data_IF_971336941930
#
_entry.id   IF_971336941930
#
_cell.length_a   1.000
_cell.length_b   1.000
_cell.length_c   1.000
_cell.angle_alpha   90.00
_cell.angle_beta   90.00
_cell.angle_gamma   90.00
#
_symmetry.space_group_name_H-M   'P 1'
#
loop_
_entity.id
_entity.type
_entity.pdbx_description
1 polymer ?
#
# COMPACT_ATOMS: atom_id res chain seq x y z
N UNK A 1 0.78 -34.89 14.53
CA UNK A 1 0.59 -34.13 13.49
C UNK A 1 -0.71 -33.68 13.71
N UNK A 2 -0.50 -32.47 12.64
CA UNK A 2 -1.61 -31.66 12.61
C UNK A 2 -1.02 -30.48 12.08
N UNK A 3 -0.88 -30.56 10.46
CA UNK A 3 -0.12 -29.30 10.04
C UNK A 3 -1.10 -28.08 9.86
N UNK A 4 -0.67 -27.01 10.09
CA UNK A 4 -1.38 -25.45 9.77
C UNK A 4 -1.09 -25.71 8.09
N UNK A 5 -2.11 -25.79 7.49
CA UNK A 5 -1.61 -25.19 6.13
C UNK A 5 -1.42 -24.33 5.90
N UNK A 6 -0.86 -23.80 4.44
CA UNK A 6 -0.54 -23.05 3.80
C UNK A 6 -2.31 -21.48 3.73
N UNK A 7 -2.32 -20.41 4.76
CA UNK A 7 -2.97 -19.65 4.33
C UNK A 7 -3.26 -19.10 3.09
N UNK A 8 -3.62 -19.87 1.68
CA UNK A 8 -3.47 -19.11 0.52
C UNK A 8 -4.37 -18.00 0.70
N UNK A 9 -4.31 -17.01 1.55
CA UNK A 9 -5.01 -15.89 0.81
C UNK A 9 -4.58 -15.17 -0.30
N UNK A 10 -5.77 -15.97 -1.31
CA UNK A 10 -6.27 -15.37 -2.66
C UNK A 10 -7.38 -14.15 -2.22
N UNK A 11 -6.51 -13.41 -1.98
CA UNK A 11 -7.43 -11.60 -1.62
C UNK A 11 -7.79 -10.93 -2.48
N UNK A 12 -9.31 -11.84 -3.56
CA UNK A 12 -10.04 -11.33 -3.85
C UNK A 12 -10.90 -10.47 -2.86
N UNK A 13 -10.98 -9.77 -1.56
CA UNK A 13 -11.82 -9.46 -0.80
C UNK A 13 -11.64 -7.87 -1.07
N UNK A 14 -13.09 -7.49 -1.37
CA UNK A 14 -13.04 -5.85 -1.91
C UNK A 14 -13.28 -5.13 -0.61
N UNK A 15 -12.29 -3.91 -1.43
CA UNK A 15 -11.48 -2.67 -0.18
C UNK A 15 -13.19 -2.45 0.31
N UNK A 16 -13.95 -3.03 1.74
CA UNK A 16 -15.04 -2.76 2.34
C UNK A 16 -14.95 -0.89 2.82
N UNK A 17 -15.93 -0.41 3.43
CA UNK A 17 -16.22 0.71 3.81
C UNK A 17 -14.81 1.65 4.46
N UNK A 18 -13.84 0.88 5.50
CA UNK A 18 -12.90 1.76 5.95
C UNK A 18 -11.62 1.43 5.64
N UNK A 19 -11.28 1.02 3.81
CA UNK A 19 -10.09 1.26 3.39
C UNK A 19 -9.49 2.53 3.27
N UNK A 20 -10.54 3.59 2.74
CA UNK A 20 -9.87 5.02 3.08
C UNK A 20 -9.63 5.61 4.49
N UNK A 21 -10.13 5.14 5.17
CA UNK A 21 -10.31 5.38 6.68
C UNK A 21 -8.57 4.97 7.19
N UNK A 22 -8.27 3.30 6.77
CA UNK A 22 -6.73 3.46 7.03
C UNK A 22 -6.03 3.38 6.14
N UNK A 23 -6.30 4.57 5.06
CA UNK A 23 -5.23 4.88 4.50
C UNK A 23 -4.83 6.39 5.12
N UNK A 24 -6.15 6.96 5.72
CA UNK A 24 -5.68 8.40 6.24
C UNK A 24 -5.16 7.76 7.72
N UNK A 25 -5.50 6.91 8.35
CA UNK A 25 -4.64 6.18 9.70
C UNK A 25 -2.98 6.09 9.32
N UNK A 26 -2.91 5.99 8.41
CA UNK A 26 -1.36 5.84 7.84
C UNK A 26 -1.02 7.12 7.22
N UNK A 27 -1.40 8.36 7.28
CA UNK A 27 -1.14 9.49 6.43
C UNK A 27 -1.08 9.36 5.27
N UNK A 28 -1.93 8.37 4.33
CA UNK A 28 -1.96 8.58 2.91
C UNK A 28 -3.58 8.93 2.80
N UNK A 29 -3.60 10.86 2.15
CA UNK A 29 -4.70 11.20 1.71
C UNK A 29 -4.32 12.31 0.89
N UNK A 30 -5.33 12.74 0.47
CA UNK A 30 -5.08 13.83 -0.54
C UNK A 30 -4.42 15.19 0.03
N UNK A 31 -3.97 16.05 -0.87
CA UNK A 31 -3.11 16.55 -0.25
C UNK A 31 -1.72 16.22 0.10
N UNK A 32 -1.68 14.74 0.66
CA UNK A 32 -0.27 14.87 1.03
C UNK A 32 0.81 13.99 0.32
N UNK A 33 2.12 14.93 0.20
CA UNK A 33 3.05 14.21 -0.33
C UNK A 33 3.81 12.86 0.08
N UNK A 34 3.75 11.90 -1.09
CA UNK A 34 4.09 10.70 -0.75
C UNK A 34 5.79 10.28 -1.31
N UNK A 35 6.65 9.31 -0.93
CA UNK A 35 7.69 8.65 -1.80
C UNK A 35 7.87 7.56 -2.29
N UNK A 36 7.14 6.95 -3.10
CA UNK A 36 7.26 5.47 -3.39
C UNK A 36 9.06 5.33 -3.06
N UNK A 37 9.65 4.48 -1.76
CA UNK A 37 10.62 4.01 -1.54
C UNK A 37 11.14 2.76 -2.49
N UNK A 38 9.95 1.43 -2.22
CA UNK A 38 10.62 0.40 -2.86
C UNK A 38 8.79 -0.51 -3.24
N UNK A 39 9.48 -1.05 -4.39
CA UNK A 39 8.26 -2.14 -4.63
C UNK A 39 9.09 -3.53 -4.53
N UNK A 40 8.44 -4.98 -3.78
CA UNK A 40 9.48 -5.92 -3.82
C UNK A 40 9.21 -6.65 -4.99
N UNK A 41 9.20 -7.44 -5.27
CA UNK A 41 9.17 -8.55 -6.95
C UNK A 41 7.73 -9.43 -6.47
N UNK A 42 7.18 -9.97 -7.54
CA UNK A 42 6.28 -10.94 -7.23
C UNK A 42 4.61 -10.33 -6.54
N UNK A 43 5.08 -9.16 -7.38
CA UNK A 43 3.11 -8.31 -6.49
C UNK A 43 3.28 -8.38 -4.90
N UNK A 44 4.43 -7.79 -4.93
CA UNK A 44 4.91 -8.11 -2.87
C UNK A 44 4.40 -6.47 -2.62
N UNK A 45 4.06 -6.13 -1.13
CA UNK A 45 3.86 -4.91 -0.60
C UNK A 45 4.85 -4.00 -1.19
N UNK A 46 3.91 -2.49 -1.94
CA UNK A 46 4.65 -1.26 -2.19
C UNK A 46 5.21 -0.10 -0.58
N UNK A 47 6.52 -0.05 -0.94
CA UNK A 47 6.83 0.65 0.61
C UNK A 47 6.89 1.91 0.11
N UNK A 48 6.12 3.21 1.27
CA UNK A 48 6.06 4.90 0.75
C UNK A 48 6.49 5.23 2.04
N UNK A 49 7.09 6.03 1.84
CA UNK A 49 7.79 7.44 3.18
C UNK A 49 6.49 7.88 3.03
N UNK A 50 5.85 8.18 4.21
CA UNK A 50 4.54 9.28 4.31
C UNK A 50 5.18 9.62 5.81
N UNK A 51 5.53 11.11 5.43
CA UNK A 51 5.94 12.10 6.26
C UNK A 51 7.42 11.51 6.95
N UNK A 52 7.16 11.24 8.10
CA UNK A 52 8.42 10.37 8.92
C UNK A 52 8.43 9.55 8.93
N UNK A 53 7.98 8.49 8.71
CA UNK A 53 7.04 6.86 8.54
C UNK A 53 7.20 6.35 7.35
N UNK A 54 8.29 4.49 7.26
CA UNK A 54 8.28 3.88 6.14
C UNK A 54 6.65 2.72 6.43
N UNK A 55 5.74 3.08 5.07
CA UNK A 55 4.65 2.32 5.33
C UNK A 55 4.52 1.49 4.17
N UNK A 56 4.45 -0.17 4.03
CA UNK A 56 4.38 -0.78 3.38
C UNK A 56 3.05 -1.86 3.06
N UNK A 57 2.00 -1.43 2.16
CA UNK A 57 0.72 -1.19 1.46
C UNK A 57 0.96 -2.83 0.55
N UNK A 58 -0.01 -3.39 0.32
CA UNK A 58 -0.30 -4.74 -0.04
C UNK A 58 -0.27 -3.95 -1.69
N UNK A 59 -0.46 -4.74 -2.86
CA UNK A 59 0.24 -4.23 -3.78
C UNK A 59 -1.32 -3.83 -4.70
N UNK A 60 -2.51 -4.75 -4.04
CA UNK A 60 -3.61 -4.33 -4.25
C UNK A 60 -4.11 -2.99 -4.09
N UNK A 61 -3.63 -2.74 -2.77
CA UNK A 61 -3.85 -0.92 -2.29
C UNK A 61 -3.43 -0.22 -3.00
N UNK A 62 -2.04 -0.50 -3.36
CA UNK A 62 -1.24 0.86 -3.48
C UNK A 62 -1.64 0.95 -5.58
N UNK A 63 -2.39 0.22 -5.73
CA UNK A 63 -2.71 0.21 -7.28
C UNK A 63 -4.13 0.72 -7.28
N UNK A 64 -4.78 1.34 -6.04
CA UNK A 64 -5.86 2.16 -5.80
C UNK A 64 -5.78 3.81 -5.41
N UNK A 65 -4.59 4.20 -5.30
CA UNK A 65 -4.04 5.36 -4.91
C UNK A 65 -3.99 5.99 -6.06
N UNK A 66 -4.89 6.45 -6.30
CA UNK A 66 -4.13 7.96 -7.57
C UNK A 66 -3.27 9.22 -6.59
N UNK A 67 -2.29 9.56 -7.56
CA UNK A 67 -1.12 10.47 -7.19
C UNK A 67 -0.85 11.41 -8.59
N UNK A 68 -0.53 12.39 -8.19
CA UNK A 68 0.16 12.73 -8.93
C UNK A 68 1.30 13.32 -8.90
N UNK A 69 2.16 12.73 -10.00
CA UNK A 69 4.12 12.60 -10.26
C UNK A 69 4.89 14.01 -10.02
N UNK A 70 5.16 14.40 -8.57
CA UNK A 70 6.27 15.43 -8.79
C UNK A 70 7.11 15.05 -10.10
N UNK A 71 7.65 15.87 -11.23
CA UNK A 71 8.62 15.33 -12.28
C UNK A 71 9.71 15.37 -11.73
N UNK A 72 10.85 14.77 -12.33
CA UNK A 72 12.31 14.33 -12.19
C UNK A 72 12.68 16.34 -12.35
N UNK A 73 13.23 16.91 -11.50
CA UNK A 73 14.21 17.98 -11.91
C UNK A 73 15.38 17.08 -12.17
N UNK A 74 15.97 16.90 -13.42
CA UNK A 74 16.67 16.53 -13.85
C UNK A 74 18.28 17.43 -13.40
#
# INVERSE_FOLDING_TARGET
MGGHGPHRGRGHGGYGHGFVDRLHSLGIRPGRRITKVSGMFMWGPVTLQVGRAQVAIGYGMAGRILVEVEGEKL
#
